data_IF_970528011362
#
_entry.id   IF_970528011362
#
_cell.length_a   1.000
_cell.length_b   1.000
_cell.length_c   1.000
_cell.angle_alpha   90.00
_cell.angle_beta   90.00
_cell.angle_gamma   90.00
#
_symmetry.space_group_name_H-M   'P 1'
#
loop_
_entity.id
_entity.type
_entity.pdbx_description
1 polymer ?
#
# COMPACT_ATOMS: atom_id res chain seq x y z
N UNK A 1 -39.65 -22.57 10.58
CA UNK A 1 -40.07 -22.73 8.79
C UNK A 1 -40.37 -21.54 8.08
N UNK A 2 -39.34 -21.87 7.02
CA UNK A 2 -39.50 -20.93 6.16
C UNK A 2 -39.90 -19.38 5.62
N UNK A 3 -38.93 -18.52 5.01
CA UNK A 3 -39.21 -18.88 3.35
C UNK A 3 -38.09 -17.83 3.55
N UNK A 4 -36.41 -18.36 2.69
CA UNK A 4 -35.42 -17.30 2.09
C UNK A 4 -36.00 -16.69 0.87
N UNK A 5 -35.52 -15.33 1.06
CA UNK A 5 -35.69 -14.07 0.04
C UNK A 5 -34.72 -14.08 -0.67
N UNK A 6 -34.19 -14.80 -1.63
CA UNK A 6 -33.26 -14.67 -2.39
C UNK A 6 -33.41 -13.30 -3.72
N UNK A 7 -33.24 -12.26 -3.56
CA UNK A 7 -32.63 -11.43 -4.19
C UNK A 7 -31.26 -11.38 -5.01
N UNK A 8 -31.11 -12.03 -6.36
CA UNK A 8 -30.10 -11.84 -6.72
C UNK A 8 -30.44 -10.35 -7.60
N UNK A 9 -29.71 -9.50 -7.40
CA UNK A 9 -29.78 -8.21 -8.15
C UNK A 9 -28.36 -7.69 -8.77
N UNK A 10 -28.42 -7.45 -9.55
CA UNK A 10 -27.17 -7.57 -10.49
C UNK A 10 -26.03 -6.76 -10.70
N UNK A 11 -24.94 -7.42 -10.67
CA UNK A 11 -23.46 -6.21 -10.69
C UNK A 11 -24.44 -5.49 -11.68
N UNK A 12 -24.63 -4.21 -11.00
CA UNK A 12 -23.86 -3.05 -12.14
C UNK A 12 -22.33 -2.70 -12.60
N UNK A 13 -21.72 -3.23 -13.52
CA UNK A 13 -20.52 -2.80 -13.65
C UNK A 13 -20.33 -1.68 -14.05
N UNK A 14 -20.01 -1.35 -12.97
CA UNK A 14 -19.24 0.60 -12.64
C UNK A 14 -18.28 0.89 -14.04
N UNK A 15 -18.90 2.06 -14.79
CA UNK A 15 -18.24 2.28 -15.86
C UNK A 15 -16.78 2.56 -15.51
N UNK A 16 -15.39 1.95 -15.98
CA UNK A 16 -14.00 1.79 -15.94
C UNK A 16 -13.63 3.60 -15.80
N UNK A 17 -13.43 4.33 -14.80
CA UNK A 17 -12.87 5.74 -14.78
C UNK A 17 -11.64 5.17 -15.47
N UNK A 18 -12.09 6.37 -16.63
CA UNK A 18 -10.55 6.63 -17.61
C UNK A 18 -9.85 7.11 -16.63
N UNK A 19 -8.68 6.76 -16.00
CA UNK A 19 -7.56 7.87 -15.27
C UNK A 19 -6.59 8.17 -16.76
N UNK A 20 -6.81 9.47 -16.24
CA UNK A 20 -6.14 10.31 -17.72
C UNK A 20 -4.95 10.01 -17.42
N UNK A 21 -4.12 9.48 -18.56
CA UNK A 21 -2.40 9.34 -18.17
C UNK A 21 -2.25 10.47 -18.22
N UNK A 22 -1.44 10.89 -17.18
CA UNK A 22 -0.59 12.28 -16.98
C UNK A 22 0.74 12.05 -17.38
N UNK A 23 0.41 12.73 -18.89
CA UNK A 23 1.59 12.58 -20.00
C UNK A 23 2.77 13.88 -18.94
N UNK A 24 4.02 13.49 -18.37
CA UNK A 24 4.86 13.87 -17.80
C UNK A 24 5.46 14.39 -19.01
N UNK A 25 5.84 15.93 -18.98
CA UNK A 25 6.69 16.29 -20.31
C UNK A 25 8.39 16.26 -19.92
N UNK A 26 8.75 14.71 -20.38
CA UNK A 26 9.85 14.96 -20.59
C UNK A 26 10.47 15.93 -21.17
N UNK A 27 10.74 16.82 -20.66
CA UNK A 27 11.73 18.20 -21.26
C UNK A 27 13.26 17.56 -21.75
N UNK A 28 13.15 17.00 -22.86
CA UNK A 28 14.85 16.93 -24.17
C UNK A 28 15.37 17.99 -23.76
N UNK A 29 16.35 18.23 -22.45
CA UNK A 29 17.13 19.78 -23.06
C UNK A 29 17.78 19.25 -23.79
N UNK A 30 18.26 20.10 -25.04
CA UNK A 30 19.18 20.04 -26.03
C UNK A 30 20.37 21.20 -25.56
N UNK A 31 21.48 20.68 -25.03
CA UNK A 31 22.21 21.58 -25.05
C UNK A 31 22.47 22.52 -25.84
N UNK A 32 22.57 23.51 -25.99
CA UNK A 32 22.98 24.32 -27.09
C UNK A 32 24.10 25.81 -26.44
N UNK A 33 25.47 25.63 -25.89
CA UNK A 33 26.55 26.02 -26.02
C UNK A 33 26.52 27.34 -26.56
N UNK A 34 25.76 28.26 -26.46
CA UNK A 34 26.04 29.40 -26.70
C UNK A 34 27.01 30.57 -25.53
N UNK A 35 28.57 30.27 -25.96
CA UNK A 35 29.30 31.26 -25.14
C UNK A 35 28.24 32.21 -25.38
N UNK A 36 27.90 32.81 -24.54
CA UNK A 36 27.50 34.29 -24.09
C UNK A 36 28.24 34.96 -23.28
N UNK A 37 29.39 35.66 -23.86
CA UNK A 37 29.92 36.56 -22.86
C UNK A 37 28.88 37.84 -22.58
N UNK A 38 28.17 37.70 -21.82
CA UNK A 38 27.09 38.93 -21.20
C UNK A 38 28.28 39.70 -20.41
N UNK A 39 28.77 40.87 -20.61
CA UNK A 39 29.42 41.29 -19.30
C UNK A 39 27.73 41.72 -18.92
N UNK A 40 28.25 41.42 -17.63
CA UNK A 40 27.28 41.18 -16.52
C UNK A 40 27.13 43.24 -16.21
N UNK A 41 26.29 43.85 -17.23
CA UNK A 41 26.05 45.12 -16.60
C UNK A 41 24.92 45.35 -15.69
N UNK A 42 24.21 44.45 -14.41
CA UNK A 42 23.66 44.33 -13.58
C UNK A 42 24.39 45.10 -12.60
N UNK A 43 23.86 46.52 -12.48
CA UNK A 43 24.41 47.20 -11.21
C UNK A 43 23.36 46.82 -10.06
N UNK A 44 24.23 45.89 -9.24
CA UNK A 44 23.55 45.19 -8.00
C UNK A 44 23.20 46.76 -7.37
N UNK A 45 22.22 47.13 -6.47
CA UNK A 45 22.14 47.91 -5.44
C UNK A 45 22.68 47.28 -4.57
N UNK A 46 23.68 48.94 -3.68
CA UNK A 46 24.54 48.28 -2.69
C UNK A 46 23.39 47.52 -1.47
N UNK A 47 24.26 46.06 -1.00
CA UNK A 47 23.63 45.68 -0.37
C UNK A 47 24.02 46.47 1.12
N UNK A 48 23.06 47.30 1.63
CA UNK A 48 22.86 47.87 3.07
C UNK A 48 22.10 47.00 3.84
N UNK A 49 22.46 47.07 5.26
CA UNK A 49 21.77 46.36 6.63
C UNK A 49 20.09 46.72 6.45
N UNK A 50 19.42 47.70 5.36
CA UNK A 50 18.34 47.97 4.85
C UNK A 50 17.43 46.99 4.12
N UNK A 51 18.45 46.46 3.42
CA UNK A 51 18.30 45.09 2.48
C UNK A 51 16.65 44.29 2.49
N UNK A 52 15.89 43.93 1.73
CA UNK A 52 14.84 43.10 2.20
C UNK A 52 15.33 41.95 3.04
N UNK A 53 16.51 41.25 2.74
CA UNK A 53 16.96 40.11 3.07
C UNK A 53 17.21 40.56 5.07
N UNK A 54 17.93 41.46 5.06
CA UNK A 54 18.21 42.14 6.70
C UNK A 54 16.41 42.35 7.59
N UNK A 55 15.97 42.94 6.36
CA UNK A 55 14.30 43.24 6.75
C UNK A 55 13.68 42.12 7.55
N UNK A 56 13.88 40.82 6.59
CA UNK A 56 13.54 39.93 6.73
C UNK A 56 14.07 38.95 7.77
N UNK A 57 15.06 39.11 8.22
CA UNK A 57 15.85 38.28 9.29
C UNK A 57 15.80 38.68 10.75
N UNK A 58 15.74 40.06 10.35
CA UNK A 58 15.63 41.17 11.54
C UNK A 58 14.36 40.74 12.54
N UNK A 59 13.06 41.13 10.93
CA UNK A 59 11.58 40.61 11.61
C UNK A 59 11.51 38.99 11.94
N UNK A 60 12.00 38.65 11.32
CA UNK A 60 11.95 36.67 11.74
C UNK A 60 12.88 36.36 13.00
N UNK A 61 14.20 37.36 13.70
CA UNK A 61 14.58 37.13 15.06
C UNK A 61 13.13 37.96 15.99
N UNK A 62 13.13 38.93 15.90
CA UNK A 62 12.43 39.83 16.32
C UNK A 62 10.65 38.79 16.44
N UNK A 63 10.24 38.23 15.90
CA UNK A 63 8.93 37.09 15.78
C UNK A 63 9.07 36.07 16.53
N UNK A 64 10.50 35.41 16.57
CA UNK A 64 10.77 34.32 17.33
C UNK A 64 10.78 34.68 18.75
N UNK A 65 11.57 35.73 19.26
CA UNK A 65 11.58 36.33 20.47
C UNK A 65 10.36 37.06 21.24
N UNK A 66 9.23 37.43 20.31
CA UNK A 66 8.08 37.89 20.86
C UNK A 66 7.17 36.25 21.30
N UNK A 67 7.27 35.23 20.20
CA UNK A 67 7.27 34.16 20.56
C UNK A 67 7.62 33.59 21.55
N UNK A 68 8.72 33.59 22.37
CA UNK A 68 9.43 32.85 23.36
C UNK A 68 8.54 34.00 24.82
N UNK A 69 8.34 35.22 24.37
CA UNK A 69 8.17 35.94 25.57
C UNK A 69 6.61 35.86 26.31
N UNK A 70 5.89 36.04 25.01
CA UNK A 70 4.45 36.12 24.81
C UNK A 70 3.84 35.31 24.38
N UNK A 71 4.10 34.16 24.02
CA UNK A 71 3.27 32.36 24.00
C UNK A 71 2.48 32.04 25.32
N UNK A 72 1.67 32.11 24.96
CA UNK A 72 0.49 31.39 26.37
C UNK A 72 1.24 30.31 26.80
N UNK A 73 0.84 30.01 27.96
CA UNK A 73 1.49 29.34 28.88
C UNK A 73 0.39 28.14 28.45
N UNK A 74 1.42 26.72 28.46
CA UNK A 74 1.04 25.09 27.91
C UNK A 74 -0.52 24.96 28.70
N UNK A 75 -0.94 25.74 29.95
CA UNK A 75 -2.46 25.56 30.59
C UNK A 75 -3.13 26.33 30.31
N UNK A 76 -3.01 27.08 29.40
CA UNK A 76 -4.44 28.23 29.03
C UNK A 76 -4.86 27.47 27.74
N UNK A 77 -6.66 27.13 27.99
CA UNK A 77 -7.22 27.25 26.67
C UNK A 77 -7.35 27.85 25.65
N UNK A 78 -6.71 27.82 24.80
CA UNK A 78 -5.66 28.84 23.44
C UNK A 78 -6.63 28.31 22.34
N UNK A 79 -7.65 29.23 21.73
CA UNK A 79 -7.57 28.80 20.28
C UNK A 79 -6.66 28.24 19.46
N UNK A 80 -5.45 28.73 19.50
CA UNK A 80 -4.38 28.16 18.60
C UNK A 80 -4.15 26.72 18.93
N UNK A 81 -3.98 26.35 20.54
CA UNK A 81 -3.98 25.00 21.15
C UNK A 81 -5.05 23.64 20.56
N UNK A 82 -6.39 24.26 20.38
CA UNK A 82 -7.73 23.70 19.62
C UNK A 82 -7.68 23.51 18.13
N UNK A 83 -6.63 24.63 17.88
CA UNK A 83 -6.93 24.32 16.61
C UNK A 83 -4.84 23.34 15.98
N UNK A 84 -4.35 23.38 16.70
CA UNK A 84 -3.45 22.26 16.97
C UNK A 84 -3.47 20.97 17.14
N UNK A 85 -4.82 20.68 18.23
CA UNK A 85 -5.27 19.78 18.79
C UNK A 85 -6.23 19.25 17.91
N UNK A 86 -6.91 19.78 17.06
CA UNK A 86 -7.76 19.11 15.93
C UNK A 86 -7.16 18.47 14.35
N UNK A 87 -5.94 19.32 14.14
CA UNK A 87 -4.98 18.72 13.03
C UNK A 87 -4.17 17.63 13.72
N UNK A 88 -3.87 17.36 15.13
CA UNK A 88 -3.01 16.00 15.64
C UNK A 88 -4.23 15.35 15.39
N UNK A 89 -5.30 15.42 15.91
CA UNK A 89 -6.62 14.60 16.22
C UNK A 89 -6.88 13.93 14.55
N UNK A 90 -7.06 14.86 13.62
CA UNK A 90 -6.92 14.60 11.72
C UNK A 90 -6.02 13.64 11.48
N UNK A 91 -4.84 13.84 11.79
CA UNK A 91 -3.80 13.49 11.10
C UNK A 91 -3.85 11.60 11.85
N UNK A 92 -4.28 11.58 13.03
CA UNK A 92 -4.20 9.98 13.85
C UNK A 92 -5.51 9.72 13.20
N UNK A 93 -6.86 10.21 12.97
CA UNK A 93 -7.61 9.59 12.65
C UNK A 93 -7.48 9.34 10.77
N UNK A 94 -6.43 9.76 10.20
CA UNK A 94 -6.09 9.39 8.85
C UNK A 94 -5.34 8.32 8.95
N UNK A 95 -4.17 7.95 10.17
CA UNK A 95 -3.27 6.74 10.23
C UNK A 95 -4.15 5.77 10.82
N UNK A 96 -5.15 5.76 11.78
CA UNK A 96 -6.03 4.88 12.06
C UNK A 96 -7.20 3.83 10.89
N UNK A 97 -7.68 4.89 9.93
CA UNK A 97 -8.09 4.45 8.57
C UNK A 97 -6.92 3.90 7.74
N UNK A 98 -5.90 3.80 7.69
CA UNK A 98 -4.54 3.69 6.96
C UNK A 98 -4.33 2.28 7.19
N UNK A 99 -4.35 1.83 8.91
CA UNK A 99 -3.99 0.89 9.24
C UNK A 99 -5.47 -0.20 9.36
N UNK A 100 -6.10 -0.06 9.13
CA UNK A 100 -7.85 -0.78 9.54
C UNK A 100 -7.77 -0.90 7.46
N UNK A 101 -7.00 -0.22 6.50
CA UNK A 101 -7.51 -0.72 5.12
C UNK A 101 -5.99 -1.43 5.06
N UNK A 102 -5.42 -1.51 5.62
CA UNK A 102 -4.17 -2.42 5.52
C UNK A 102 -4.14 -4.00 5.93
N UNK A 103 -4.73 -3.69 7.31
CA UNK A 103 -5.17 -4.85 7.71
C UNK A 103 -6.67 -5.63 6.48
N UNK A 104 -7.28 -5.06 6.70
CA UNK A 104 -8.44 -5.63 5.28
C UNK A 104 -7.81 -6.16 4.39
N UNK A 105 -6.65 -5.26 3.51
CA UNK A 105 -6.50 -5.55 2.47
C UNK A 105 -5.29 -6.85 2.94
N UNK A 106 -4.72 -7.02 3.50
CA UNK A 106 -3.62 -8.11 3.91
C UNK A 106 -4.43 -9.95 3.99
N UNK A 107 -5.81 -9.37 4.58
CA UNK A 107 -6.83 -10.33 4.84
C UNK A 107 -6.80 -11.06 3.91
N UNK A 108 -7.55 -10.11 3.03
CA UNK A 108 -7.84 -10.30 1.50
C UNK A 108 -6.72 -10.79 0.27
N UNK A 109 -5.57 -10.61 0.60
CA UNK A 109 -4.76 -10.91 0.07
C UNK A 109 -4.23 -12.58 0.20
N UNK A 110 -4.42 -12.75 1.82
CA UNK A 110 -4.58 -14.26 2.47
C UNK A 110 -5.31 -14.72 1.82
N UNK A 111 -6.75 -14.36 1.89
CA UNK A 111 -7.65 -15.42 1.14
C UNK A 111 -7.57 -15.53 -0.66
N UNK A 112 -7.06 -15.20 -1.24
CA UNK A 112 -6.81 -15.31 -2.49
C UNK A 112 -5.54 -16.43 -2.55
N UNK A 113 -4.36 -16.10 -1.93
CA UNK A 113 -3.38 -16.68 -2.34
C UNK A 113 -3.80 -18.20 -1.55
N UNK A 114 -4.48 -18.27 -0.54
CA UNK A 114 -4.91 -19.76 0.08
C UNK A 114 -6.28 -20.12 -1.74
N UNK A 115 -6.40 -19.38 -1.75
CA UNK A 115 -7.36 -20.35 -2.73
C UNK A 115 -6.58 -20.28 -4.34
N UNK A 116 -5.90 -19.66 -4.65
CA UNK A 116 -4.72 -19.82 -5.26
C UNK A 116 -4.24 -21.25 -5.66
N UNK A 117 -3.05 -21.48 -4.01
CA UNK A 117 -2.57 -22.26 -3.73
C UNK A 117 -3.33 -23.56 -3.75
N UNK A 118 -4.38 -23.55 -3.06
CA UNK A 118 -5.34 -24.50 -3.64
C UNK A 118 -5.13 -25.50 -4.47
N UNK A 119 -4.89 -26.43 -4.11
CA UNK A 119 -4.80 -27.71 -5.86
C UNK A 119 -5.83 -28.35 -5.57
N UNK A 120 -6.53 -28.80 -6.22
CA UNK A 120 -6.92 -30.35 -6.11
C UNK A 120 -6.23 -31.39 -5.88
N UNK A 121 -6.85 -32.21 -4.95
CA UNK A 121 -5.95 -33.85 -4.62
C UNK A 121 -5.82 -34.78 -5.82
N UNK A 122 -4.26 -34.49 -6.35
CA UNK A 122 -4.16 -35.45 -7.12
C UNK A 122 -4.78 -37.00 -7.31
N UNK A 123 -5.67 -36.93 -8.50
CA UNK A 123 -6.40 -38.05 -8.47
C UNK A 123 -5.69 -38.99 -9.92
N UNK A 124 -5.16 -40.08 -9.79
CA UNK A 124 -4.60 -40.82 -10.75
C UNK A 124 -5.81 -42.31 -10.80
N UNK A 125 -6.75 -42.15 -12.44
CA UNK A 125 -7.26 -43.35 -12.37
C UNK A 125 -6.70 -44.61 -13.09
N UNK A 126 -6.56 -45.71 -12.09
CA UNK A 126 -6.09 -47.14 -12.30
C UNK A 126 -7.33 -47.66 -12.35
N UNK A 127 -7.25 -48.99 -13.29
CA UNK A 127 -7.84 -49.87 -14.24
C UNK A 127 -8.54 -50.64 -13.00
N UNK A 128 -6.96 -51.40 -12.26
CA UNK A 128 -7.57 -52.38 -11.07
C UNK A 128 -7.01 -51.74 -9.81
N UNK A 129 -7.94 -51.02 -8.91
CA UNK A 129 -7.49 -50.02 -7.77
C UNK A 129 -7.29 -51.64 -6.62
N UNK A 130 -7.52 -53.02 -6.97
CA UNK A 130 -7.40 -53.62 -5.72
C UNK A 130 -5.64 -54.02 -6.23
N UNK A 131 -4.80 -53.96 -6.42
CA UNK A 131 -3.42 -53.67 -6.72
C UNK A 131 -3.03 -52.98 -5.49
N UNK A 132 -3.86 -51.54 -5.23
CA UNK A 132 -3.39 -50.60 -3.53
C UNK A 132 -3.86 -51.90 -2.65
N UNK A 133 -2.20 -52.77 -2.43
CA UNK A 133 -2.46 -53.31 -0.82
C UNK A 133 -2.28 -54.62 -1.40
N UNK A 134 -2.33 -55.31 -2.56
CA UNK A 134 -1.50 -56.56 -2.97
C UNK A 134 -0.45 -56.42 -3.26
N UNK A 135 0.35 -56.63 -2.42
CA UNK A 135 1.84 -56.93 -2.23
C UNK A 135 2.04 -58.39 -2.01
N UNK A 136 2.88 -58.84 -2.52
CA UNK A 136 3.92 -59.87 -2.30
C UNK A 136 4.61 -59.71 -0.89
N UNK A 137 4.55 -60.41 0.41
CA UNK A 137 5.25 -59.86 1.41
C UNK A 137 6.62 -60.41 1.39
N UNK A 138 7.05 -61.44 0.30
CA UNK A 138 8.36 -62.08 0.15
C UNK A 138 8.94 -61.43 -0.84
N UNK A 139 10.29 -61.53 -0.57
CA UNK A 139 11.05 -61.53 -1.98
C UNK A 139 10.93 -60.02 -2.79
N UNK A 140 10.80 -59.11 -2.00
CA UNK A 140 10.65 -57.55 -2.18
C UNK A 140 12.08 -57.03 -2.50
N UNK A 141 13.05 -56.41 -3.64
CA UNK A 141 13.90 -55.79 -3.23
C UNK A 141 13.60 -54.61 -2.53
N UNK A 142 15.20 -53.89 -1.74
CA UNK A 142 14.75 -52.70 -1.02
C UNK A 142 14.68 -51.52 -1.93
N UNK A 143 13.41 -50.77 -1.66
CA UNK A 143 13.66 -49.15 -2.15
C UNK A 143 12.40 -49.83 -3.15
N UNK A 144 12.29 -50.92 -3.62
CA UNK A 144 11.14 -51.07 -5.05
C UNK A 144 9.38 -50.79 -4.65
N UNK A 145 9.10 -50.58 -3.23
CA UNK A 145 7.64 -50.07 -2.89
C UNK A 145 7.68 -48.33 -2.73
N UNK A 146 6.64 -48.09 -2.91
CA UNK A 146 6.68 -46.73 -2.21
C UNK A 146 5.47 -47.15 -1.35
N UNK A 147 5.16 -45.79 -0.08
CA UNK A 147 5.05 -45.83 0.95
C UNK A 147 3.10 -45.72 -0.03
N UNK A 148 2.23 -46.51 0.83
CA UNK A 148 0.62 -46.16 -0.27
C UNK A 148 0.07 -45.66 1.25
N UNK A 149 0.37 -45.36 2.38
CA UNK A 149 -0.61 -45.83 3.48
C UNK A 149 -1.64 -44.54 3.51
N UNK A 150 -1.28 -43.17 2.70
CA UNK A 150 -1.88 -41.72 2.45
C UNK A 150 -2.85 -41.94 1.33
N UNK A 151 -2.75 -43.48 0.49
CA UNK A 151 -3.89 -43.43 -0.41
C UNK A 151 -4.52 -43.54 -0.41
N UNK A 152 -6.38 -43.07 -0.71
CA UNK A 152 -7.40 -43.49 -0.64
C UNK A 152 -8.01 -43.70 -2.02
N UNK A 153 -8.71 -45.25 -2.21
CA UNK A 153 -9.73 -44.96 -2.87
C UNK A 153 -10.68 -44.02 -3.08
N UNK A 154 -10.80 -43.19 -4.17
CA UNK A 154 -12.53 -42.91 -4.47
C UNK A 154 -13.47 -43.78 -5.03
N UNK A 155 -14.89 -44.00 -4.27
CA UNK A 155 -15.28 -44.71 -4.63
C UNK A 155 -16.47 -43.85 -5.42
N UNK A 156 -17.02 -43.97 -6.50
CA UNK A 156 -17.87 -42.97 -7.20
C UNK A 156 -19.46 -43.61 -6.53
N UNK A 157 -19.75 -43.30 -5.58
CA UNK A 157 -20.96 -43.32 -5.06
C UNK A 157 -21.92 -42.67 -6.15
N UNK A 158 -22.93 -43.13 -6.67
CA UNK A 158 -23.88 -42.49 -7.41
C UNK A 158 -25.31 -42.18 -6.80
#
# INVERSE_FOLDING_TARGET
>A
MSLARTALRGVARSPAAAVPAARRPYSAAHDDHHDHHEEDTTVYPPEGFNSRGWIYTIAGIAGVVAFYKYAPSQDSDNRLKRWIQARVEQAKNLQDRGDQHLALSTENQDGILTVQSARRPSSYRLRHPEVIGSASPFSVPVGSQVDLSGVRVKADHA
#
